data_IF_208993850912
#
_entry.id   IF_208993850912
#
_cell.length_a   1.000
_cell.length_b   1.000
_cell.length_c   1.000
_cell.angle_alpha   90.00
_cell.angle_beta   90.00
_cell.angle_gamma   90.00
#
_symmetry.space_group_name_H-M   'P 1'
#
loop_
_entity.id
_entity.type
_entity.pdbx_description
1 polymer ?
#
# COMPACT_ATOMS: atom_id res chain seq x y z
N UNK A 1 -8.62 -23.65 20.31
CA UNK A 1 -7.80 -23.26 18.81
C UNK A 1 -8.18 -22.99 17.80
N UNK A 2 -9.06 -21.59 18.09
CA UNK A 2 -9.85 -21.11 17.07
C UNK A 2 -8.82 -20.33 15.61
N UNK A 3 -8.93 -21.18 14.58
CA UNK A 3 -8.29 -20.98 13.39
C UNK A 3 -8.94 -19.61 12.66
N UNK A 4 -8.80 -18.67 12.62
CA UNK A 4 -9.44 -17.16 11.78
C UNK A 4 -8.67 -17.19 10.07
N UNK A 5 -9.81 -17.87 9.68
CA UNK A 5 -10.08 -17.61 8.16
C UNK A 5 -10.08 -16.06 8.02
N UNK A 6 -8.56 -15.54 7.39
CA UNK A 6 -8.41 -14.25 6.85
C UNK A 6 -9.01 -14.14 5.32
N UNK A 7 -10.19 -14.08 5.22
CA UNK A 7 -10.52 -13.93 3.83
C UNK A 7 -10.05 -12.75 2.81
N UNK A 8 -9.14 -12.86 2.66
CA UNK A 8 -8.52 -12.18 1.93
C UNK A 8 -9.48 -11.41 -0.11
N UNK A 9 -10.06 -10.46 0.28
CA UNK A 9 -11.12 -10.79 -0.97
C UNK A 9 -10.02 -9.77 -2.24
N UNK A 10 -9.40 -11.50 -2.84
CA UNK A 10 -8.97 -11.68 -3.95
C UNK A 10 -10.44 -12.10 -5.15
N UNK A 11 -10.96 -11.08 -6.33
CA UNK A 11 -12.02 -11.11 -7.13
C UNK A 11 -11.67 -13.30 -7.36
N UNK A 12 -12.34 -13.88 -7.10
CA UNK A 12 -12.35 -15.19 -7.00
C UNK A 12 -13.32 -15.75 -8.49
N UNK A 13 -12.63 -16.14 -9.50
CA UNK A 13 -13.51 -15.77 -10.90
C UNK A 13 -14.02 -17.24 -11.14
N UNK A 14 -15.61 -17.96 -11.46
CA UNK A 14 -16.11 -18.96 -11.22
C UNK A 14 -14.81 -20.22 -12.05
N UNK A 15 -14.03 -19.78 -12.64
CA UNK A 15 -12.87 -20.66 -12.96
C UNK A 15 -12.10 -21.10 -12.32
N UNK A 16 -11.66 -20.56 -10.79
CA UNK A 16 -11.01 -20.94 -9.74
C UNK A 16 -11.81 -21.76 -8.90
N UNK A 17 -12.67 -22.13 -8.50
CA UNK A 17 -13.78 -22.40 -7.95
C UNK A 17 -14.13 -24.42 -7.49
N UNK A 18 -12.95 -24.66 -8.90
CA UNK A 18 -13.56 -26.09 -9.17
C UNK A 18 -12.20 -27.17 -8.25
N UNK A 19 -11.72 -26.61 -7.23
CA UNK A 19 -10.75 -26.87 -6.26
C UNK A 19 -11.92 -27.31 -4.75
N UNK A 20 -13.24 -26.88 -4.79
CA UNK A 20 -14.00 -27.09 -3.40
C UNK A 20 -14.91 -27.70 -4.10
N UNK A 21 -15.29 -29.04 -3.71
CA UNK A 21 -16.35 -29.79 -3.50
C UNK A 21 -17.81 -29.29 -3.16
N UNK A 22 -18.06 -27.97 -3.08
CA UNK A 22 -18.81 -27.07 -2.61
C UNK A 22 -19.45 -26.38 -3.60
N UNK A 23 -20.90 -26.07 -3.42
CA UNK A 23 -21.37 -25.34 -4.62
C UNK A 23 -21.58 -23.96 -3.85
N UNK A 24 -21.67 -23.09 -5.03
CA UNK A 24 -21.83 -21.52 -5.06
C UNK A 24 -23.09 -20.97 -4.01
N UNK A 25 -23.85 -21.89 -3.67
CA UNK A 25 -24.80 -21.74 -3.10
C UNK A 25 -24.78 -21.68 -1.41
N UNK A 26 -23.93 -22.49 -1.48
CA UNK A 26 -23.86 -23.24 -0.19
C UNK A 26 -22.15 -22.28 0.36
N UNK A 27 -21.91 -21.50 -0.04
CA UNK A 27 -20.51 -20.18 -0.13
C UNK A 27 -21.48 -19.47 -0.04
N UNK A 28 -22.41 -18.58 -0.45
CA UNK A 28 -23.38 -17.51 -0.33
C UNK A 28 -24.15 -17.56 0.68
N UNK A 29 -24.05 -18.54 1.65
CA UNK A 29 -25.13 -18.69 2.69
C UNK A 29 -24.35 -18.84 3.32
N UNK A 30 -22.84 -18.86 3.48
CA UNK A 30 -21.89 -19.19 4.86
C UNK A 30 -21.15 -17.89 5.16
N UNK A 31 -21.43 -17.05 4.00
CA UNK A 31 -20.33 -15.55 4.13
C UNK A 31 -21.44 -14.37 3.84
N UNK A 32 -22.46 -14.24 4.35
CA UNK A 32 -22.77 -12.35 4.22
C UNK A 32 -21.56 -11.79 4.93
N UNK A 33 -20.84 -11.02 4.05
CA UNK A 33 -20.27 -9.92 4.45
C UNK A 33 -20.68 -8.67 4.99
N UNK A 34 -20.73 -8.56 6.24
CA UNK A 34 -20.93 -7.25 7.09
C UNK A 34 -20.66 -5.99 6.47
N UNK A 35 -20.86 -5.56 5.41
CA UNK A 35 -20.32 -4.25 4.32
C UNK A 35 -19.94 -3.15 5.89
N UNK A 36 -20.87 -2.96 6.91
CA UNK A 36 -21.09 -1.84 7.66
C UNK A 36 -19.59 -2.09 8.51
N UNK A 37 -19.27 -3.23 9.20
CA UNK A 37 -18.33 -3.68 9.92
C UNK A 37 -17.03 -3.79 9.38
N UNK A 38 -17.20 -4.46 7.92
CA UNK A 38 -15.84 -3.94 7.20
C UNK A 38 -15.21 -2.62 6.55
N UNK A 39 -16.22 -1.68 6.61
CA UNK A 39 -15.97 -0.48 6.72
C UNK A 39 -15.88 0.17 7.73
N UNK A 40 -16.33 -0.13 9.00
CA UNK A 40 -15.59 0.15 10.38
C UNK A 40 -14.68 -0.14 10.12
N UNK A 41 -14.06 -1.52 10.14
CA UNK A 41 -12.77 -1.93 11.20
C UNK A 41 -11.83 -1.44 9.65
N UNK A 42 -12.72 -0.80 8.41
CA UNK A 42 -11.10 -0.14 7.76
C UNK A 42 -11.11 1.23 7.85
N UNK A 43 -12.44 2.00 8.27
CA UNK A 43 -12.02 3.48 8.78
C UNK A 43 -11.23 3.82 10.05
N UNK A 44 -11.43 2.74 11.22
CA UNK A 44 -11.07 2.59 12.18
C UNK A 44 -9.65 2.34 12.36
N UNK A 45 -9.31 1.23 11.62
CA UNK A 45 -7.78 1.11 11.24
C UNK A 45 -6.94 2.29 10.80
N UNK A 46 -7.59 3.04 9.49
CA UNK A 46 -6.79 3.99 8.83
C UNK A 46 -6.84 5.03 10.01
N UNK A 47 -7.55 5.86 10.57
CA UNK A 47 -7.20 6.66 11.55
C UNK A 47 -6.09 6.56 12.69
N UNK A 48 -6.75 4.68 13.63
CA UNK A 48 -5.60 4.78 14.38
C UNK A 48 -3.82 4.69 14.01
N UNK A 49 -3.78 4.21 12.76
CA UNK A 49 -2.24 3.89 12.01
C UNK A 49 -1.74 5.99 11.81
N UNK A 50 -2.77 6.48 11.90
CA UNK A 50 -2.09 7.66 11.28
C UNK A 50 -2.44 8.97 12.53
N UNK A 51 -3.36 9.01 13.29
CA UNK A 51 -2.88 9.51 14.48
C UNK A 51 -1.74 8.73 15.49
N UNK A 52 -1.44 7.75 15.48
CA UNK A 52 -0.26 7.10 16.31
C UNK A 52 0.94 7.56 15.73
N UNK A 53 0.97 7.42 14.30
CA UNK A 53 2.28 7.74 13.35
C UNK A 53 2.25 9.45 13.51
N UNK A 54 1.53 10.09 13.39
CA UNK A 54 2.00 11.67 13.58
C UNK A 54 2.35 12.17 15.12
N UNK A 55 1.10 11.42 16.17
CA UNK A 55 1.55 12.30 17.60
C UNK A 55 2.89 11.16 17.93
N UNK A 56 3.75 10.51 17.87
CA UNK A 56 4.90 10.01 17.72
C UNK A 56 5.88 10.31 16.85
N UNK A 57 5.85 11.20 16.16
CA UNK A 57 6.98 11.83 15.03
C UNK A 57 7.18 13.56 16.12
N UNK A 58 5.69 14.20 16.33
CA UNK A 58 6.35 15.21 16.55
C UNK A 58 5.94 15.48 18.28
N UNK A 59 6.14 14.32 18.84
CA UNK A 59 6.26 14.16 19.79
C UNK A 59 8.34 13.60 20.33
N UNK A 60 8.80 13.13 19.22
CA UNK A 60 10.50 13.11 19.03
C UNK A 60 10.74 13.63 18.07
N UNK A 61 10.28 14.53 17.55
CA UNK A 61 10.97 15.83 17.20
C UNK A 61 11.05 17.25 18.42
N UNK A 62 10.39 17.07 19.52
CA UNK A 62 9.83 18.06 20.57
C UNK A 62 10.35 17.70 21.57
N UNK A 63 10.56 16.76 21.96
CA UNK A 63 11.44 16.06 23.26
C UNK A 63 12.87 16.37 22.94
N UNK A 64 13.71 16.34 22.05
CA UNK A 64 15.20 16.38 22.57
C UNK A 64 15.46 18.07 22.28
N UNK A 65 14.94 19.01 21.97
CA UNK A 65 14.52 20.29 21.97
C UNK A 65 14.47 20.97 23.85
N UNK A 66 13.90 20.04 24.12
CA UNK A 66 13.66 19.92 25.71
C UNK A 66 14.17 19.49 26.66
N UNK A 67 15.33 18.76 26.04
CA UNK A 67 16.37 18.67 26.59
C UNK A 67 16.17 16.71 27.44
N UNK A 68 15.34 16.40 27.14
CA UNK A 68 14.99 14.82 27.54
C UNK A 68 15.65 13.39 26.95
N UNK A 69 16.68 13.05 27.96
CA UNK A 69 17.19 12.06 27.30
C UNK A 69 16.34 10.49 26.81
N UNK A 70 16.95 10.34 25.54
CA UNK A 70 16.37 9.16 24.71
C UNK A 70 15.84 8.37 25.71
N UNK A 71 16.35 7.69 26.49
CA UNK A 71 15.24 6.36 27.67
C UNK A 71 14.33 6.86 27.54
N UNK A 72 14.03 8.10 28.36
CA UNK A 72 12.47 8.54 28.89
C UNK A 72 11.80 8.91 27.73
N UNK A 73 12.07 9.44 26.47
CA UNK A 73 11.10 9.61 24.94
C UNK A 73 10.88 8.20 24.91
N UNK A 74 11.53 7.05 25.05
CA UNK A 74 11.36 5.53 24.43
C UNK A 74 9.91 5.50 25.57
N UNK A 75 10.42 5.60 26.80
CA UNK A 75 9.37 5.25 28.13
C UNK A 75 7.88 5.63 27.91
N UNK A 76 8.22 7.06 27.74
CA UNK A 76 6.72 8.04 27.44
C UNK A 76 6.15 7.64 26.55
N UNK A 77 6.52 7.32 25.35
CA UNK A 77 5.80 6.41 23.74
C UNK A 77 5.58 5.37 24.07
N UNK A 78 6.02 4.57 24.75
CA UNK A 78 5.93 2.94 24.86
C UNK A 78 6.58 2.32 23.43
N UNK A 79 7.40 3.13 23.00
CA UNK A 79 8.72 2.77 21.80
C UNK A 79 10.03 2.38 22.26
N UNK A 80 10.61 1.10 21.74
CA UNK A 80 12.07 0.75 21.63
C UNK A 80 12.89 2.15 21.41
N UNK A 81 13.84 1.60 22.12
CA UNK A 81 15.07 2.73 22.43
C UNK A 81 15.88 2.82 21.06
N UNK A 82 16.00 1.74 20.26
CA UNK A 82 16.58 1.74 18.99
C UNK A 82 15.45 2.48 17.75
N UNK A 83 14.25 2.29 17.96
CA UNK A 83 13.90 2.99 17.40
C UNK A 83 13.91 4.62 17.29
N UNK A 84 13.81 5.32 18.72
CA UNK A 84 14.67 6.20 19.38
C UNK A 84 15.48 6.82 18.49
N UNK A 85 16.67 6.43 18.88
CA UNK A 85 18.17 6.53 18.75
C UNK A 85 18.03 6.51 17.05
N UNK A 86 17.67 5.56 16.07
CA UNK A 86 17.64 5.55 14.99
C UNK A 86 16.88 7.22 14.36
N UNK A 87 16.33 7.29 14.74
CA UNK A 87 15.22 8.43 14.88
C UNK A 87 16.20 9.86 14.84
N UNK A 88 16.52 9.87 15.71
CA UNK A 88 17.39 11.07 16.10
C UNK A 88 18.36 11.57 15.18
N UNK A 89 18.93 9.62 15.32
CA UNK A 89 20.55 9.89 14.05
C UNK A 89 19.80 10.64 12.65
N UNK A 90 18.94 10.26 12.52
CA UNK A 90 18.04 10.63 10.92
C UNK A 90 18.16 11.78 10.84
N UNK A 91 17.31 12.30 12.15
CA UNK A 91 17.33 14.40 12.51
C UNK A 91 17.91 14.35 12.24
N UNK A 92 19.30 14.30 12.37
CA UNK A 92 20.73 14.75 13.20
C UNK A 92 20.99 14.94 11.39
N UNK A 93 21.04 13.55 10.66
CA UNK A 93 21.82 13.45 9.11
C UNK A 93 21.10 14.33 8.33
N UNK A 94 19.39 14.55 8.17
CA UNK A 94 18.83 14.66 7.49
C UNK A 94 17.72 16.04 7.45
N UNK A 95 17.90 16.62 8.59
CA UNK A 95 17.25 17.89 8.88
C UNK A 95 15.45 17.37 9.55
N UNK A 96 15.08 16.80 8.84
CA UNK A 96 14.07 16.39 8.83
C UNK A 96 13.49 14.66 9.66
N UNK A 97 12.67 14.88 10.24
CA UNK A 97 12.00 13.91 10.61
C UNK A 97 11.74 12.81 9.47
N UNK A 98 10.82 13.14 8.76
CA UNK A 98 10.42 12.52 7.74
C UNK A 98 10.91 10.53 7.22
N UNK A 99 10.41 9.96 7.29
CA UNK A 99 10.68 8.57 6.52
C UNK A 99 11.30 8.54 5.25
N UNK A 100 12.38 8.28 5.34
CA UNK A 100 13.15 8.20 3.73
C UNK A 100 12.10 7.42 2.68
N UNK A 101 12.73 7.53 1.54
CA UNK A 101 12.18 7.17 0.35
C UNK A 101 12.85 6.04 0.45
N UNK A 102 11.95 5.07 0.02
CA UNK A 102 11.99 3.46 -0.09
C UNK A 102 13.28 3.28 -1.09
N UNK A 103 14.30 2.31 -1.10
CA UNK A 103 15.40 2.88 -2.06
C UNK A 103 14.46 1.79 -3.28
N UNK A 104 14.00 2.27 -4.09
CA UNK A 104 13.60 1.52 -5.27
C UNK A 104 14.62 1.33 -6.28
N UNK A 105 13.86 0.83 -7.11
CA UNK A 105 14.69 0.43 -8.56
C UNK A 105 15.33 1.57 -9.05
N UNK A 106 16.53 1.69 -9.60
CA UNK A 106 16.70 3.01 -10.31
C UNK A 106 15.94 3.25 -11.74
N UNK A 107 15.46 4.24 -12.25
CA UNK A 107 15.04 4.40 -13.44
C UNK A 107 15.83 3.70 -14.57
N UNK A 108 15.63 2.81 -15.03
CA UNK A 108 16.20 2.13 -16.02
C UNK A 108 16.68 2.85 -17.63
N UNK A 109 15.42 3.56 -17.59
CA UNK A 109 15.51 4.71 -18.85
C UNK A 109 15.17 6.56 -18.04
N UNK A 110 16.38 6.79 -17.95
CA UNK A 110 16.45 8.53 -17.11
C UNK A 110 16.15 9.38 -18.35
N UNK A 111 16.40 8.76 -19.47
CA UNK A 111 16.87 10.04 -20.93
C UNK A 111 15.76 10.88 -21.26
N UNK A 112 15.03 12.02 -21.07
CA UNK A 112 13.65 12.28 -21.67
C UNK A 112 13.09 12.07 -22.92
N UNK A 113 14.24 11.66 -24.28
CA UNK A 113 14.04 11.22 -25.31
C UNK A 113 13.32 10.07 -25.52
N UNK A 114 14.26 8.76 -24.68
CA UNK A 114 14.09 8.00 -25.03
C UNK A 114 12.46 7.55 -23.81
N UNK A 115 12.63 8.46 -23.04
CA UNK A 115 10.78 8.03 -22.34
C UNK A 115 10.03 8.69 -23.44
N UNK A 116 10.09 9.70 -23.99
CA UNK A 116 8.85 10.49 -24.98
C UNK A 116 8.88 9.22 -26.16
N UNK A 117 10.03 8.71 -26.83
CA UNK A 117 9.97 7.74 -28.13
C UNK A 117 9.55 6.41 -27.59
N UNK A 118 9.77 5.80 -26.17
CA UNK A 118 8.52 4.98 -25.93
C UNK A 118 7.44 5.03 -25.55
N UNK A 119 7.12 5.99 -24.97
CA UNK A 119 5.38 6.87 -24.75
C UNK A 119 5.08 6.51 -26.05
N UNK A 120 5.52 7.27 -27.28
CA UNK A 120 5.30 7.26 -28.66
C UNK A 120 4.96 5.88 -29.37
N UNK A 121 5.76 5.23 -29.02
CA UNK A 121 5.92 3.44 -29.40
C UNK A 121 4.64 3.19 -29.10
N UNK A 122 4.32 3.39 -27.82
CA UNK A 122 3.08 2.56 -26.88
C UNK A 122 1.91 3.10 -27.28
N UNK A 123 1.57 4.10 -27.65
CA UNK A 123 0.62 4.89 -28.35
C UNK A 123 0.23 4.68 -30.18
N UNK A 124 1.49 4.48 -30.77
CA UNK A 124 1.09 3.80 -31.77
C UNK A 124 0.54 2.72 -31.72
N UNK A 125 1.55 1.45 -30.85
CA UNK A 125 0.85 0.17 -31.04
C UNK A 125 -0.49 -0.04 -30.65
N UNK A 126 -1.11 0.74 -29.69
CA UNK A 126 -2.17 0.99 -28.74
C UNK A 126 -3.91 1.56 -30.11
N UNK A 127 -2.75 1.98 -30.75
CA UNK A 127 -3.92 2.60 -31.73
C UNK A 127 -4.03 1.70 -32.98
N UNK A 128 -2.71 0.99 -33.35
CA UNK A 128 -2.80 0.45 -34.28
C UNK A 128 -3.75 -1.07 -34.15
N UNK A 129 -3.65 -1.83 -32.45
CA UNK A 129 -4.33 -2.52 -31.98
C UNK A 129 -5.77 -2.56 -32.22
N UNK A 130 -6.13 -1.32 -31.55
CA UNK A 130 -7.85 -0.48 -31.15
C UNK A 130 -8.07 -0.30 -33.04
N UNK A 131 -7.37 -0.43 -34.00
CA UNK A 131 -7.64 -0.28 -35.42
C UNK A 131 -7.96 -1.67 -36.10
N UNK A 132 -7.42 -2.40 -35.17
CA UNK A 132 -7.12 -4.09 -36.04
C UNK A 132 -8.28 -4.66 -35.41
N UNK A 133 -8.80 -4.00 -34.34
CA UNK A 133 -10.16 -5.19 -33.39
C UNK A 133 -11.29 -3.95 -34.14
N UNK A 134 -11.48 -2.59 -34.47
CA UNK A 134 -12.31 -2.18 -35.23
C UNK A 134 -12.59 -2.54 -36.15
N UNK A 135 -11.87 -3.18 -37.16
CA UNK A 135 -11.51 -4.15 -38.44
C UNK A 135 -12.22 -5.10 -38.48
N UNK A 136 -11.77 -6.16 -37.77
CA UNK A 136 -12.48 -6.83 -37.16
C UNK A 136 -14.01 -7.23 -36.84
N UNK A 137 -14.19 -5.92 -36.10
CA UNK A 137 -16.04 -5.76 -35.55
C UNK A 137 -16.65 -5.39 -36.75
N UNK A 138 -15.76 -5.02 -37.98
CA UNK A 138 -16.68 -4.55 -38.67
C UNK A 138 -16.45 -5.51 -40.20
N UNK A 139 -15.80 -6.54 -40.35
CA UNK A 139 -15.63 -7.68 -40.89
C UNK A 139 -14.98 -6.99 -42.21
N UNK A 140 -14.32 -5.85 -42.18
CA UNK A 140 -13.45 -5.19 -43.02
C UNK A 140 -12.18 -6.02 -43.15
N UNK A 141 -11.82 -6.69 -43.92
CA UNK A 141 -10.07 -7.40 -44.79
C UNK A 141 -9.51 -6.45 -44.53
#
# INVERSE_FOLDING_TARGET
>A
MHVFYVTLPWVIDQHDYNCSSRSLAEWKRRGSVNEVQAAYFLISGILFVRYDAKSLHTAMEKLPFEGVPAVDIARKLGTSKDAVYNSLNRLKETGAMKDRTRSGRPKTVSTSEIVKRIREKLHRKSRKSMMRELARDERIS
#
